data_IF_081128646209
#
_entry.id   IF_081128646209
#
_cell.length_a   1.000
_cell.length_b   1.000
_cell.length_c   1.000
_cell.angle_alpha   90.00
_cell.angle_beta   90.00
_cell.angle_gamma   90.00
#
_symmetry.space_group_name_H-M   'P 1'
#
loop_
_entity.id
_entity.type
_entity.pdbx_description
1 polymer ?
#
# COMPACT_ATOMS: atom_id res chain seq x y z
N UNK A 1 13.01 -13.83 -21.93
CA UNK A 1 12.69 -12.55 -21.81
C UNK A 1 12.32 -11.88 -20.74
N UNK A 2 12.64 -12.93 -19.48
CA UNK A 2 12.46 -12.36 -18.13
C UNK A 2 12.54 -11.06 -17.65
N UNK A 3 13.17 -10.54 -17.80
CA UNK A 3 13.61 -8.96 -17.92
C UNK A 3 12.98 -7.95 -18.01
N UNK A 4 11.78 -8.25 -19.01
CA UNK A 4 10.58 -7.16 -19.36
C UNK A 4 9.14 -7.23 -18.39
N UNK A 5 8.84 -8.49 -17.68
CA UNK A 5 7.74 -9.21 -16.94
C UNK A 5 8.04 -8.21 -15.52
N UNK A 6 7.11 -7.57 -15.39
CA UNK A 6 6.96 -7.24 -13.62
C UNK A 6 6.72 -8.22 -12.62
N UNK A 7 7.79 -8.41 -11.98
CA UNK A 7 7.25 -9.54 -10.80
C UNK A 7 7.00 -9.28 -9.44
N UNK A 8 5.99 -10.03 -8.88
CA UNK A 8 6.04 -9.37 -7.67
C UNK A 8 6.36 -10.24 -6.66
N UNK A 9 7.43 -9.86 -5.56
CA UNK A 9 7.14 -11.10 -4.36
C UNK A 9 6.68 -10.59 -2.89
N UNK A 10 6.88 -10.99 -2.14
CA UNK A 10 6.77 -11.00 -0.64
C UNK A 10 8.04 -10.43 0.12
N UNK A 11 8.20 -9.35 0.67
CA UNK A 11 9.29 -8.40 1.33
C UNK A 11 9.77 -8.90 2.35
N UNK A 12 10.93 -9.27 2.61
CA UNK A 12 11.91 -9.78 3.81
C UNK A 12 12.65 -8.36 4.27
N UNK A 13 12.59 -9.04 5.47
CA UNK A 13 13.40 -8.06 6.36
C UNK A 13 14.44 -7.56 6.24
N UNK A 14 15.49 -8.28 4.64
CA UNK A 14 16.31 -7.20 4.74
C UNK A 14 15.88 -6.48 3.37
N UNK A 15 14.72 -6.60 2.94
CA UNK A 15 13.82 -5.73 1.81
C UNK A 15 13.70 -4.25 2.88
N UNK A 16 13.78 -3.87 3.96
CA UNK A 16 13.11 -2.99 5.03
C UNK A 16 14.01 -1.52 4.23
N UNK A 17 14.81 -1.32 4.10
CA UNK A 17 15.29 -0.21 3.96
C UNK A 17 15.12 0.55 2.31
N UNK A 18 14.78 -0.34 1.80
CA UNK A 18 14.36 0.02 0.31
C UNK A 18 12.76 0.65 0.31
N UNK A 19 11.82 -0.51 1.37
CA UNK A 19 10.48 -0.28 1.51
C UNK A 19 10.25 1.21 2.21
N UNK A 20 11.52 1.76 3.05
CA UNK A 20 11.38 3.17 3.96
C UNK A 20 11.56 3.83 2.68
N UNK A 21 12.32 4.03 1.78
CA UNK A 21 12.23 4.99 0.83
C UNK A 21 11.56 5.11 -0.37
N UNK A 22 11.01 3.72 -0.78
CA UNK A 22 9.75 3.96 -1.65
C UNK A 22 8.52 4.93 -0.81
N UNK A 23 8.48 4.50 0.97
CA UNK A 23 7.58 4.79 1.41
C UNK A 23 7.64 6.57 1.62
N UNK A 24 8.96 7.15 1.24
CA UNK A 24 9.44 8.42 1.85
C UNK A 24 9.19 9.04 0.67
N UNK A 25 9.19 8.58 -0.73
CA UNK A 25 8.88 9.15 -1.86
C UNK A 25 7.03 9.15 -1.79
N UNK A 26 6.37 8.36 -1.42
CA UNK A 26 5.10 8.53 -1.70
C UNK A 26 4.87 9.54 -0.43
N UNK A 27 4.93 9.68 0.56
CA UNK A 27 5.19 10.45 1.67
C UNK A 27 4.94 12.18 0.84
N UNK A 28 6.22 12.40 0.63
CA UNK A 28 6.32 13.43 -0.74
C UNK A 28 5.57 13.47 -1.75
N UNK A 29 5.50 12.80 -2.53
CA UNK A 29 4.09 13.25 -3.62
C UNK A 29 2.81 12.98 -3.55
N UNK A 30 2.25 12.20 -2.42
CA UNK A 30 0.85 12.45 -1.92
C UNK A 30 0.56 13.48 -0.42
N UNK A 31 0.74 12.67 0.41
CA UNK A 31 0.49 13.27 1.76
C UNK A 31 1.07 15.07 1.65
N UNK A 32 2.60 15.10 1.28
CA UNK A 32 3.45 15.95 1.16
C UNK A 32 2.44 17.58 0.41
N UNK A 33 1.39 17.00 -0.39
CA UNK A 33 1.04 17.92 -1.47
C UNK A 33 -0.31 17.80 -1.11
N UNK A 34 -0.89 17.51 -0.16
CA UNK A 34 -2.35 17.33 0.20
C UNK A 34 -2.72 17.79 1.33
N UNK A 35 -1.67 17.30 2.74
CA UNK A 35 -1.72 17.53 3.65
C UNK A 35 -0.80 17.66 4.73
N UNK A 36 -1.22 19.13 4.98
CA UNK A 36 0.12 19.99 5.50
C UNK A 36 0.63 19.16 6.52
N UNK A 37 -0.09 18.25 7.64
CA UNK A 37 -0.43 17.96 8.77
C UNK A 37 0.53 16.94 9.33
N UNK A 38 0.99 16.72 8.07
CA UNK A 38 1.34 15.20 7.89
C UNK A 38 3.03 15.15 8.01
N UNK A 39 3.54 14.35 9.02
CA UNK A 39 4.92 14.53 8.99
C UNK A 39 6.00 13.80 8.27
N UNK A 40 6.28 14.07 7.33
CA UNK A 40 7.02 13.63 5.78
C UNK A 40 8.33 12.79 6.46
N UNK A 41 8.90 13.26 7.22
CA UNK A 41 9.99 12.41 7.87
C UNK A 41 9.58 11.00 8.80
N UNK A 42 8.57 10.97 8.57
CA UNK A 42 7.63 9.58 9.47
C UNK A 42 8.42 8.15 9.08
N UNK A 43 8.76 7.78 7.77
CA UNK A 43 9.10 7.10 7.18
C UNK A 43 10.76 6.98 7.26
N UNK A 44 11.30 7.92 7.66
CA UNK A 44 12.57 7.87 8.33
C UNK A 44 12.92 7.78 9.68
N UNK A 45 11.89 8.20 10.53
CA UNK A 45 11.73 7.61 11.87
C UNK A 45 11.45 6.44 12.80
N UNK A 46 9.87 6.26 12.06
CA UNK A 46 9.54 4.81 12.39
C UNK A 46 9.21 3.74 10.92
N UNK A 47 9.68 4.44 9.99
CA UNK A 47 9.17 3.10 9.20
C UNK A 47 9.89 1.78 9.18
N UNK A 48 11.35 1.82 9.55
CA UNK A 48 12.23 0.82 9.87
C UNK A 48 11.35 -0.14 10.84
N UNK A 49 10.95 0.24 11.84
CA UNK A 49 10.11 -0.40 12.90
C UNK A 49 9.28 -0.79 12.42
N UNK A 50 8.16 -0.44 11.65
CA UNK A 50 6.88 0.04 11.48
C UNK A 50 7.05 -1.62 10.33
N UNK A 51 7.96 -1.57 9.25
CA UNK A 51 7.47 -2.32 8.33
C UNK A 51 8.43 -3.30 9.20
N UNK A 52 9.05 -3.43 9.38
CA UNK A 52 9.61 -4.80 9.66
C UNK A 52 8.71 -5.52 10.85
N UNK A 53 7.87 -4.47 11.46
CA UNK A 53 6.73 -5.20 12.55
C UNK A 53 6.11 -5.59 11.34
N UNK A 54 5.04 -5.34 10.50
CA UNK A 54 4.02 -5.97 9.40
C UNK A 54 4.98 -7.30 9.13
N UNK A 55 6.19 -7.18 8.49
CA UNK A 55 6.79 -8.53 8.09
C UNK A 55 7.37 -10.13 8.79
N UNK A 56 7.24 -9.58 9.78
CA UNK A 56 7.03 -10.63 11.19
C UNK A 56 6.31 -10.69 11.53
N UNK A 57 5.02 -10.69 11.31
CA UNK A 57 3.63 -10.95 12.06
C UNK A 57 2.86 -11.31 10.55
N UNK A 58 2.03 -12.49 11.32
CA UNK A 58 1.39 -13.31 10.46
C UNK A 58 -0.01 -12.31 10.07
N UNK A 59 -0.28 -11.26 10.34
CA UNK A 59 -0.96 -10.61 9.92
C UNK A 59 -0.79 -9.35 9.45
N UNK A 60 0.51 -9.27 8.74
CA UNK A 60 0.74 -8.30 7.93
C UNK A 60 1.83 -8.95 7.30
N UNK A 61 1.58 -8.05 5.79
CA UNK A 61 2.51 -8.52 4.41
C UNK A 61 3.42 -6.81 3.45
N UNK A 62 4.63 -7.03 3.42
CA UNK A 62 4.87 -6.23 2.06
C UNK A 62 5.41 -6.86 1.30
N UNK A 63 4.75 -6.23 -0.14
CA UNK A 63 5.19 -7.06 -1.28
C UNK A 63 5.95 -5.62 -1.77
N UNK A 64 6.42 -6.48 -2.97
CA UNK A 64 7.68 -5.35 -3.95
C UNK A 64 7.46 -5.98 -5.00
N UNK A 65 7.60 -5.11 -5.75
CA UNK A 65 7.76 -5.27 -7.92
C UNK A 65 8.75 -4.89 -8.28
N UNK A 66 9.03 -5.76 -8.77
CA UNK A 66 10.09 -5.67 -9.44
C UNK A 66 10.70 -5.69 -11.14
N UNK A 67 10.93 -4.72 -12.09
CA UNK A 67 10.90 -5.04 -13.25
C UNK A 67 12.63 -4.90 -14.12
N UNK A 68 12.66 -5.92 -14.79
CA UNK A 68 14.46 -5.95 -14.97
C UNK A 68 15.34 -5.77 -14.28
N UNK A 69 14.92 -6.55 -13.16
CA UNK A 69 15.96 -6.48 -12.10
C UNK A 69 15.61 -5.15 -11.01
N UNK A 70 15.25 -4.78 -11.05
CA UNK A 70 14.88 -2.99 -9.95
C UNK A 70 13.55 -3.37 -9.81
N UNK A 71 13.71 -3.02 -8.06
CA UNK A 71 12.66 -2.79 -7.56
C UNK A 71 11.84 -1.10 -7.83
N UNK A 72 11.02 -1.41 -8.35
CA UNK A 72 9.92 -0.11 -8.80
C UNK A 72 8.67 0.18 -7.87
N UNK A 73 8.05 -0.71 -7.24
CA UNK A 73 6.87 -0.03 -6.13
C UNK A 73 7.19 -1.20 -4.88
N UNK A 74 6.39 -0.89 -4.29
CA UNK A 74 5.35 -1.41 -2.96
C UNK A 74 4.70 -1.53 -2.38
N UNK A 75 3.52 -2.35 -1.95
CA UNK A 75 2.89 -2.63 -0.88
C UNK A 75 2.80 -2.88 -0.02
N UNK A 76 1.89 -2.11 1.30
CA UNK A 76 2.07 -2.63 2.81
C UNK A 76 0.75 -2.52 3.08
N UNK A 77 -0.19 -3.92 3.52
CA UNK A 77 -1.16 -4.40 4.23
C UNK A 77 -1.25 -4.94 5.17
N UNK A 78 -2.45 -5.19 5.98
CA UNK A 78 -2.70 -6.19 7.07
C UNK A 78 -3.90 -6.66 7.41
N UNK A 79 -4.23 -7.41 7.92
CA UNK A 79 -5.65 -8.09 8.13
C UNK A 79 -5.78 -7.68 9.47
N UNK A 80 -7.29 -6.88 9.76
CA UNK A 80 -7.26 -6.63 10.93
C UNK A 80 -8.90 -7.50 11.45
N UNK A 81 -9.13 -7.83 12.75
CA UNK A 81 -10.28 -8.61 12.76
C UNK A 81 -11.95 -7.71 13.00
N UNK A 82 -12.87 -8.58 13.10
CA UNK A 82 -13.62 -7.50 12.87
C UNK A 82 -13.80 -7.15 14.34
N UNK A 83 -15.14 -5.75 14.52
CA UNK A 83 -15.54 -5.74 15.99
C UNK A 83 -16.97 -6.00 15.87
N UNK A 84 -17.61 -5.50 16.98
CA UNK A 84 -18.63 -5.57 17.93
C UNK A 84 -19.73 -4.94 16.66
N UNK A 85 -19.30 -3.75 16.66
CA UNK A 85 -20.16 -2.83 15.64
C UNK A 85 -20.37 -3.63 13.57
N UNK A 86 -18.79 -3.92 13.49
CA UNK A 86 -18.91 -4.29 12.52
C UNK A 86 -18.21 -6.06 12.22
N UNK A 87 -18.99 -6.49 12.12
CA UNK A 87 -18.00 -8.00 12.49
C UNK A 87 -17.70 -8.89 11.26
N UNK A 88 -16.56 -8.26 10.80
CA UNK A 88 -16.16 -8.34 9.38
C UNK A 88 -14.80 -8.59 9.57
N UNK A 89 -13.89 -9.51 8.97
CA UNK A 89 -12.23 -9.62 8.81
C UNK A 89 -11.96 -8.87 8.04
N UNK A 90 -11.40 -7.51 8.23
CA UNK A 90 -10.94 -6.90 6.78
C UNK A 90 -9.46 -6.48 6.23
N UNK A 91 -8.74 -6.75 5.36
CA UNK A 91 -7.55 -6.61 5.02
C UNK A 91 -7.75 -5.22 4.33
N UNK A 92 -6.63 -4.10 5.16
CA UNK A 92 -6.29 -2.79 4.89
C UNK A 92 -4.78 -2.75 3.94
N UNK A 93 -5.10 -1.99 2.42
CA UNK A 93 -3.82 -1.78 2.05
C UNK A 93 -3.74 -0.53 2.51
N UNK A 94 -2.29 -0.23 3.37
CA UNK A 94 -2.05 0.33 4.22
C UNK A 94 -1.49 1.70 3.16
N UNK A 95 -0.22 0.68 2.37
CA UNK A 95 -0.19 2.54 1.57
C UNK A 95 0.75 1.73 0.04
N UNK A 96 0.91 1.92 -0.52
CA UNK A 96 1.32 1.45 -2.07
C UNK A 96 1.96 2.59 -3.00
N UNK A 97 3.09 2.50 -3.39
CA UNK A 97 3.68 3.57 -4.22
C UNK A 97 4.68 2.76 -5.48
N UNK A 98 4.59 3.08 -6.66
CA UNK A 98 5.20 2.91 -7.85
C UNK A 98 6.22 3.65 -8.56
N UNK A 99 7.03 3.83 -8.87
CA UNK A 99 8.06 4.66 -9.33
C UNK A 99 7.56 5.28 -10.25
N UNK A 100 7.50 6.63 -10.51
CA UNK A 100 7.26 7.53 -11.51
C UNK A 100 8.39 7.03 -12.86
N UNK A 101 8.08 6.84 -13.93
CA UNK A 101 8.51 5.82 -15.39
C UNK A 101 8.00 4.63 -15.42
N UNK A 102 7.58 4.11 -14.18
CA UNK A 102 7.20 2.41 -13.96
C UNK A 102 5.75 2.77 -14.16
N UNK A 103 5.04 3.77 -13.80
CA UNK A 103 3.34 3.70 -13.93
C UNK A 103 2.80 3.14 -15.45
N UNK A 104 1.53 2.84 -15.41
CA UNK A 104 0.90 2.52 -16.47
C UNK A 104 1.44 1.38 -17.34
N UNK A 105 2.06 0.52 -16.43
CA UNK A 105 2.77 -0.63 -17.31
C UNK A 105 1.78 -2.12 -16.52
N UNK A 106 0.71 -1.22 -15.48
CA UNK A 106 0.49 -2.61 -15.08
C UNK A 106 0.87 -3.07 -13.51
N UNK A 107 1.93 -2.57 -12.91
CA UNK A 107 2.83 -2.52 -12.01
C UNK A 107 1.70 -2.78 -10.37
N UNK A 108 0.83 -1.30 -10.26
CA UNK A 108 0.54 -1.27 -9.17
C UNK A 108 -1.18 -2.39 -9.35
N UNK A 109 -1.36 -2.96 -10.60
CA UNK A 109 -2.28 -3.96 -10.78
C UNK A 109 -2.06 -5.16 -9.98
N UNK A 110 -1.06 -5.64 -10.60
CA UNK A 110 -0.10 -6.18 -9.87
C UNK A 110 0.29 -6.81 -8.33
N UNK A 111 0.65 -5.71 -7.95
CA UNK A 111 0.90 -5.49 -6.75
C UNK A 111 -0.35 -5.68 -5.78
N UNK A 112 -1.48 -5.33 -5.97
CA UNK A 112 -3.42 -4.97 -5.58
C UNK A 112 -3.63 -6.53 -5.70
N UNK A 113 -3.20 -7.01 -6.91
CA UNK A 113 -3.90 -8.64 -7.20
C UNK A 113 -3.15 -9.67 -6.07
N UNK A 114 -1.84 -9.25 -5.61
CA UNK A 114 -1.23 -10.30 -4.85
C UNK A 114 -1.68 -9.79 -3.42
N UNK A 115 -2.09 -8.33 -3.25
CA UNK A 115 -2.39 -8.50 -1.65
C UNK A 115 -3.95 -8.83 -1.81
N UNK A 116 -4.75 -9.10 -2.91
CA UNK A 116 -5.98 -9.46 -2.51
C UNK A 116 -5.83 -10.98 -2.77
N UNK A 117 -5.35 -11.90 -2.98
CA UNK A 117 -4.73 -13.19 -2.90
C UNK A 117 -4.32 -13.79 -1.74
N UNK A 118 -3.42 -13.01 -1.15
CA UNK A 118 -3.14 -13.33 0.75
C UNK A 118 -4.25 -12.90 1.52
N UNK A 119 -4.90 -11.51 1.02
CA UNK A 119 -5.99 -11.21 1.95
C UNK A 119 -7.11 -12.71 2.33
N UNK A 120 -7.36 -13.07 0.98
CA UNK A 120 -8.35 -14.30 0.55
C UNK A 120 -7.69 -15.49 1.30
N UNK A 121 -6.52 -15.78 1.71
CA UNK A 121 -5.42 -16.70 2.10
C UNK A 121 -5.75 -16.57 3.73
N UNK A 122 -6.01 -15.23 3.65
CA UNK A 122 -5.81 -15.25 5.29
C UNK A 122 -7.97 -14.91 6.08
N UNK A 123 -8.42 -15.52 5.55
CA UNK A 123 -9.71 -15.04 5.84
C UNK A 123 -10.40 -13.65 5.19
N UNK A 124 -9.93 -12.88 5.03
CA UNK A 124 -10.55 -11.64 4.94
C UNK A 124 -11.63 -11.88 4.21
N UNK A 125 -12.81 -10.89 4.37
CA UNK A 125 -14.24 -11.09 3.84
C UNK A 125 -14.32 -9.55 2.84
N UNK A 126 -13.28 -8.83 3.43
CA UNK A 126 -13.29 -7.53 2.49
C UNK A 126 -12.06 -7.18 2.67
N UNK A 127 -11.67 -6.06 1.68
CA UNK A 127 -10.37 -5.31 1.55
C UNK A 127 -11.22 -3.97 1.58
N UNK A 128 -10.29 -3.01 2.05
CA UNK A 128 -10.00 -1.39 2.12
C UNK A 128 -8.61 -0.83 2.27
N UNK A 129 -9.14 0.74 1.35
CA UNK A 129 -7.80 1.20 0.81
C UNK A 129 -8.39 2.47 1.25
N UNK A 130 -7.64 3.84 2.09
CA UNK A 130 -7.82 5.27 2.06
C UNK A 130 -6.94 5.82 0.93
N UNK A 131 -7.62 6.75 0.38
CA UNK A 131 -7.32 7.46 -0.48
C UNK A 131 -7.48 9.34 -0.14
N UNK A 132 -6.33 9.87 -0.24
CA UNK A 132 -6.92 11.62 -0.36
C UNK A 132 -8.24 11.69 -1.50
N UNK A 133 -9.08 12.26 -0.95
CA UNK A 133 -10.20 12.50 -2.40
C UNK A 133 -9.79 13.79 -3.38
N UNK A 134 -8.39 14.60 -2.95
CA UNK A 134 -8.07 15.14 -3.88
C UNK A 134 -7.39 14.05 -5.32
N UNK A 135 -6.81 12.86 -4.50
CA UNK A 135 -5.86 12.20 -5.56
C UNK A 135 -6.84 10.97 -6.34
N UNK A 136 -7.70 12.09 -7.07
CA UNK A 136 -8.34 11.30 -8.35
C UNK A 136 -7.93 10.25 -9.27
N UNK A 137 -6.45 10.45 -8.96
CA UNK A 137 -5.85 9.48 -10.47
C UNK A 137 -5.77 7.76 -9.44
N UNK A 138 -5.65 7.93 -7.77
CA UNK A 138 -5.30 6.86 -7.01
C UNK A 138 -7.13 6.10 -7.32
N UNK A 139 -7.77 6.96 -6.58
CA UNK A 139 -9.30 6.75 -6.99
C UNK A 139 -9.82 5.92 -7.61
N UNK A 140 -9.19 6.96 -9.33
CA UNK A 140 -10.19 5.93 -10.39
C UNK A 140 -9.25 4.40 -10.08
N UNK A 141 -8.24 4.37 -9.78
CA UNK A 141 -7.05 2.79 -10.21
C UNK A 141 -8.13 2.04 -9.22
N UNK A 142 -7.96 2.57 -7.92
CA UNK A 142 -8.43 1.45 -7.17
C UNK A 142 -10.27 1.13 -7.42
N UNK A 143 -10.90 1.78 -7.88
CA UNK A 143 -12.07 1.38 -8.79
C UNK A 143 -12.28 0.76 -9.43
N UNK A 144 -11.05 0.81 -10.62
CA UNK A 144 -10.99 0.20 -11.35
C UNK A 144 -10.41 -2.11 -11.10
N UNK A 145 -10.11 -1.54 -9.89
CA UNK A 145 -9.48 -2.92 -9.05
C UNK A 145 -10.74 -3.60 -8.34
N UNK A 146 -11.84 -2.83 -8.43
CA UNK A 146 -13.02 -3.16 -7.58
C UNK A 146 -13.12 -2.84 -6.41
N UNK A 147 -12.68 -1.81 -6.16
CA UNK A 147 -13.18 -1.17 -4.84
C UNK A 147 -14.34 -0.29 -5.19
N UNK A 148 -15.06 0.05 -4.22
CA UNK A 148 -15.96 1.12 -3.81
C UNK A 148 -16.04 2.08 -2.98
N UNK A 149 -16.09 3.54 -2.70
CA UNK A 149 -16.23 4.29 -1.96
C UNK A 149 -17.11 4.24 -1.12
N UNK A 150 -16.61 3.99 0.09
CA UNK A 150 -17.62 3.49 1.44
C UNK A 150 -18.21 4.74 2.17
N UNK A 151 -16.59 5.45 2.84
CA UNK A 151 -17.28 6.19 3.70
C UNK A 151 -16.64 7.74 3.56
N UNK A 152 -16.94 9.13 3.60
CA UNK A 152 -15.68 10.16 3.61
C UNK A 152 -15.36 10.82 5.02
N UNK A 153 -14.32 11.37 5.27
CA UNK A 153 -13.90 12.11 6.44
C UNK A 153 -13.63 13.46 5.92
N UNK A 154 -14.40 14.16 6.76
CA UNK A 154 -14.44 15.49 6.77
C UNK A 154 -13.69 16.33 7.78
N UNK A 155 -12.77 17.39 7.53
CA UNK A 155 -11.81 17.99 8.22
C UNK A 155 -11.90 19.49 8.52
N UNK A 156 -11.88 20.35 9.83
CA UNK A 156 -12.00 21.90 9.21
C UNK A 156 -11.13 22.16 10.90
N UNK A 157 -10.73 23.43 10.43
CA UNK A 157 -10.02 24.22 11.09
C UNK A 157 -11.13 25.00 12.60
N UNK A 158 -9.96 25.02 13.38
CA UNK A 158 -10.80 25.85 14.86
C UNK A 158 -10.48 26.93 15.02
#
# INVERSE_FOLDING_TARGET
>A
MSGTEVRVRRAGTEDVAEIVELSSALFREDAGRRDPFTNLSWPDEEGLAYFAGLMSGAGGLCLLAEFAGRTVGYLAGRVGEGTTLRPVRVAELESMYVREGYRDLGVGARLVDGFLGWAGSRGAERASVVAYAANERAIRFYRRSGFRPRSVSLERGL
#
